data_IF_723201936387
#
_entry.id   IF_723201936387
#
_cell.length_a   1.000
_cell.length_b   1.000
_cell.length_c   1.000
_cell.angle_alpha   90.00
_cell.angle_beta   90.00
_cell.angle_gamma   90.00
#
_symmetry.space_group_name_H-M   'P 1'
#
loop_
_entity.id
_entity.type
_entity.pdbx_description
1 polymer ?
#
# COMPACT_ATOMS: atom_id res chain seq x y z
N UNK A 1 14.03 8.79 -21.17
CA UNK A 1 12.67 9.57 -22.04
C UNK A 1 12.10 8.81 -22.20
N UNK A 2 10.56 8.44 -21.97
CA UNK A 2 10.49 9.38 -20.23
C UNK A 2 10.21 8.01 -19.41
N UNK A 3 10.41 8.19 -18.32
CA UNK A 3 10.56 7.05 -17.32
C UNK A 3 9.06 7.68 -16.42
N UNK A 4 7.91 7.11 -17.19
CA UNK A 4 6.74 7.60 -16.00
C UNK A 4 6.52 7.25 -14.61
N UNK A 5 6.36 7.82 -13.61
CA UNK A 5 6.54 7.63 -12.25
C UNK A 5 5.72 5.70 -12.35
N UNK A 6 6.06 4.95 -11.31
CA UNK A 6 5.82 3.36 -11.21
C UNK A 6 4.89 3.81 -9.43
N UNK A 7 4.09 3.59 -9.43
CA UNK A 7 3.13 3.67 -7.78
C UNK A 7 2.88 2.97 -7.50
N UNK A 8 3.30 2.21 -6.26
CA UNK A 8 2.72 1.18 -5.55
C UNK A 8 2.19 1.97 -4.02
N UNK A 9 0.28 1.69 -3.75
CA UNK A 9 -0.13 2.39 -3.23
C UNK A 9 -0.88 0.80 -1.85
N UNK A 10 -0.26 1.13 -0.77
CA UNK A 10 -0.73 -0.14 0.06
C UNK A 10 -1.23 0.85 1.19
N UNK A 11 -2.66 -0.18 1.61
CA UNK A 11 -3.49 0.03 2.84
C UNK A 11 -3.68 -0.85 3.73
N UNK A 12 -4.32 -0.88 4.80
CA UNK A 12 -4.18 -1.67 5.64
C UNK A 12 -5.60 -2.48 5.71
N UNK A 13 -6.86 -2.22 4.77
CA UNK A 13 -7.74 -2.47 4.80
C UNK A 13 -7.77 -2.60 2.89
N UNK A 14 -8.70 -3.56 2.54
CA UNK A 14 -9.21 -4.15 1.12
C UNK A 14 -10.24 -2.97 1.17
N UNK A 15 -11.28 -2.51 1.84
CA UNK A 15 -11.76 -1.20 1.36
C UNK A 15 -11.71 0.23 1.22
N UNK A 16 -10.16 0.55 1.92
CA UNK A 16 -9.53 1.28 1.64
C UNK A 16 -8.77 1.52 0.10
N UNK A 17 -8.12 0.34 -0.07
CA UNK A 17 -7.76 0.05 -1.63
C UNK A 17 -8.70 0.25 -2.45
N UNK A 18 -9.48 -0.46 -2.18
CA UNK A 18 -11.20 -0.41 -3.26
C UNK A 18 -11.68 1.12 -3.54
N UNK A 19 -11.64 1.61 -2.04
CA UNK A 19 -12.04 3.02 -2.48
C UNK A 19 -10.73 3.85 -3.20
N UNK A 20 -9.87 3.81 -2.73
CA UNK A 20 -8.61 4.43 -4.01
C UNK A 20 -8.32 4.61 -5.55
N UNK A 21 -8.78 3.17 -5.61
CA UNK A 21 -8.33 2.58 -6.92
C UNK A 21 -9.95 3.16 -7.76
N UNK A 22 -11.10 2.91 -7.68
CA UNK A 22 -12.12 3.47 -7.67
C UNK A 22 -12.14 5.25 -7.86
N UNK A 23 -11.69 5.67 -7.16
CA UNK A 23 -11.44 7.41 -7.19
C UNK A 23 -10.05 7.14 -8.14
N UNK A 24 -9.63 6.56 -8.06
CA UNK A 24 -8.34 6.60 -9.52
C UNK A 24 -9.30 6.27 -10.70
N UNK A 25 -10.14 5.68 -10.85
CA UNK A 25 -11.13 5.20 -12.53
C UNK A 25 -11.83 6.31 -12.39
N UNK A 26 -12.34 7.33 -11.69
CA UNK A 26 -13.12 8.58 -12.15
C UNK A 26 -12.36 9.52 -12.32
N UNK A 27 -10.83 9.79 -12.25
CA UNK A 27 -9.63 11.00 -12.42
C UNK A 27 -9.67 10.95 -13.76
N UNK A 28 -10.17 11.83 -15.10
CA UNK A 28 -9.62 12.33 -16.12
C UNK A 28 -8.06 12.20 -16.45
N UNK A 29 -7.60 11.21 -17.70
CA UNK A 29 -5.86 11.41 -17.74
C UNK A 29 -5.92 10.35 -17.63
N UNK A 30 -6.50 9.51 -16.26
CA UNK A 30 -5.37 7.91 -15.61
C UNK A 30 -6.22 6.66 -17.15
N UNK A 31 -5.15 6.36 -17.46
CA UNK A 31 -5.41 4.96 -19.05
C UNK A 31 -6.35 4.01 -17.37
N UNK A 32 -7.43 2.89 -16.95
CA UNK A 32 -7.98 2.28 -16.56
C UNK A 32 -7.07 0.95 -16.92
N UNK A 33 -6.16 0.86 -18.34
CA UNK A 33 -5.09 -0.36 -18.48
C UNK A 33 -4.13 0.10 -17.61
N UNK A 34 -3.81 1.24 -17.25
CA UNK A 34 -2.58 1.32 -16.19
C UNK A 34 -2.95 0.98 -14.68
N UNK A 35 -3.82 1.35 -14.58
CA UNK A 35 -4.25 0.74 -12.83
C UNK A 35 -4.51 -1.25 -12.73
N UNK A 36 -4.22 -1.43 -11.27
CA UNK A 36 -4.25 -2.41 -11.22
C UNK A 36 -4.22 -2.77 -9.55
N UNK A 37 -5.05 -3.57 -9.12
CA UNK A 37 -5.83 -4.03 -7.80
C UNK A 37 -4.73 -5.38 -7.66
N UNK A 38 -4.03 -5.36 -6.46
CA UNK A 38 -3.85 -6.30 -6.17
C UNK A 38 -4.18 -6.64 -4.78
N UNK A 39 -5.24 -7.88 -5.06
CA UNK A 39 -6.04 -8.35 -4.06
C UNK A 39 -5.18 -9.97 -3.46
N UNK A 40 -5.82 -9.96 -2.53
CA UNK A 40 -5.18 -11.15 -1.93
C UNK A 40 -6.06 -12.62 -2.50
N UNK A 41 -5.22 -13.49 -2.78
CA UNK A 41 -5.67 -14.51 -3.34
C UNK A 41 -7.48 -15.26 -2.88
N UNK A 42 -7.16 -15.21 -1.68
CA UNK A 42 -8.58 -15.95 -1.01
C UNK A 42 -9.30 -14.62 -1.15
N UNK A 43 -9.38 -13.37 -1.08
CA UNK A 43 -10.51 -12.56 -1.07
C UNK A 43 -11.83 -13.19 -1.81
N UNK A 44 -12.86 -12.50 -0.79
CA UNK A 44 -13.91 -13.07 -1.43
C UNK A 44 -13.90 -12.39 -2.23
N UNK A 45 -15.00 -13.06 -3.84
CA UNK A 45 -15.36 -12.46 -5.23
C UNK A 45 -16.37 -11.45 -4.87
N UNK A 46 -17.53 -11.83 -4.26
CA UNK A 46 -18.41 -11.11 -3.80
C UNK A 46 -18.58 -10.01 -2.87
N UNK A 47 -17.24 -9.62 -2.60
CA UNK A 47 -17.30 -8.16 -1.64
C UNK A 47 -16.30 -7.74 -2.64
N UNK A 48 -15.79 -8.13 -3.80
CA UNK A 48 -15.24 -7.14 -4.91
C UNK A 48 -16.46 -6.63 -5.69
N UNK A 49 -16.60 -5.70 -6.02
CA UNK A 49 -17.20 -4.35 -6.94
C UNK A 49 -17.15 -4.53 -8.26
N UNK A 50 -17.87 -4.80 -9.27
CA UNK A 50 -17.37 -5.10 -10.72
C UNK A 50 -16.79 -3.88 -11.26
N UNK A 51 -16.67 -3.03 -11.25
CA UNK A 51 -15.76 -1.71 -11.10
C UNK A 51 -14.28 -1.67 -10.96
N UNK A 52 -14.01 -2.71 -9.85
CA UNK A 52 -12.92 -3.10 -9.68
C UNK A 52 -12.27 -4.15 -10.10
N UNK A 53 -12.71 -5.23 -10.49
CA UNK A 53 -12.84 -6.20 -10.80
C UNK A 53 -12.09 -5.90 -12.51
N UNK A 54 -12.67 -5.24 -12.97
CA UNK A 54 -11.61 -4.66 -14.16
C UNK A 54 -10.28 -4.58 -14.19
N UNK A 55 -10.13 -4.43 -13.08
CA UNK A 55 -8.34 -3.57 -12.32
C UNK A 55 -8.05 -5.04 -11.90
N UNK A 56 -8.11 -6.20 -11.66
CA UNK A 56 -8.02 -6.99 -11.27
C UNK A 56 -7.51 -8.58 -12.09
N UNK A 57 -6.78 -8.66 -11.68
CA UNK A 57 -6.91 -10.50 -12.39
C UNK A 57 -7.70 -11.25 -11.26
N UNK A 58 -8.81 -12.25 -11.85
CA UNK A 58 -9.28 -13.19 -11.16
C UNK A 58 -9.07 -14.67 -12.08
N UNK A 59 -8.71 -15.71 -11.40
CA UNK A 59 -8.62 -17.35 -12.45
C UNK A 59 -8.78 -18.37 -11.84
N UNK A 60 -9.73 -18.87 -12.04
CA UNK A 60 -10.23 -20.27 -11.52
C UNK A 60 -10.99 -19.62 -10.16
N UNK A 61 -10.33 -20.08 -9.16
CA UNK A 61 -10.92 -19.53 -7.88
C UNK A 61 -10.36 -18.53 -7.45
N UNK A 62 -9.30 -18.03 -7.76
CA UNK A 62 -8.43 -16.99 -6.93
C UNK A 62 -8.17 -15.81 -7.70
N UNK A 63 -7.57 -14.65 -6.85
CA UNK A 63 -7.00 -13.73 -7.35
C UNK A 63 -5.73 -14.01 -7.42
N UNK A 64 -4.76 -13.84 -8.68
CA UNK A 64 -3.73 -13.54 -9.01
C UNK A 64 -2.83 -12.75 -9.32
N UNK A 65 -2.06 -12.46 -9.55
CA UNK A 65 -1.06 -11.45 -10.50
C UNK A 65 -0.82 -12.04 -11.73
N UNK A 66 -1.08 -10.69 -12.68
CA UNK A 66 -0.67 -11.40 -14.06
C UNK A 66 1.08 -11.64 -14.33
N UNK A 67 1.03 -11.85 -15.34
CA UNK A 67 2.70 -12.22 -15.43
C UNK A 67 3.48 -10.89 -15.47
N UNK A 68 4.85 -11.06 -15.36
CA UNK A 68 5.52 -10.12 -14.90
C UNK A 68 5.67 -9.13 -15.84
N UNK A 69 5.46 -9.35 -17.41
CA UNK A 69 5.65 -8.00 -18.28
C UNK A 69 4.51 -7.24 -18.15
N UNK A 70 3.56 -7.72 -17.92
CA UNK A 70 2.09 -7.18 -17.38
C UNK A 70 2.12 -6.59 -16.53
N UNK A 71 2.60 -7.25 -15.44
CA UNK A 71 2.56 -6.04 -14.11
C UNK A 71 3.83 -5.26 -13.97
N UNK A 72 4.67 -4.98 -15.25
CA UNK A 72 5.55 -3.85 -15.26
C UNK A 72 5.25 -2.52 -16.05
N UNK A 73 4.10 -3.37 -16.69
CA UNK A 73 3.25 -2.34 -17.70
C UNK A 73 2.13 -1.23 -16.56
N UNK A 74 1.58 -1.77 -15.75
CA UNK A 74 1.02 -0.90 -14.88
C UNK A 74 1.87 0.12 -14.72
N UNK A 75 1.19 1.71 -14.48
CA UNK A 75 1.70 2.78 -13.55
C UNK A 75 1.77 3.30 -11.93
N UNK A 76 0.08 2.64 -12.08
CA UNK A 76 -0.11 2.34 -10.39
C UNK A 76 -0.89 1.11 -9.82
N UNK A 77 -0.24 0.31 -9.38
CA UNK A 77 -0.65 -0.51 -8.54
C UNK A 77 -1.47 -0.35 -6.98
N UNK A 78 -2.50 -0.94 -6.86
CA UNK A 78 -3.04 -0.58 -5.34
C UNK A 78 -3.04 -1.84 -4.42
N UNK A 79 -2.43 -2.02 -3.36
CA UNK A 79 -2.49 -3.41 -2.06
C UNK A 79 -3.08 -3.13 -0.90
N UNK A 80 -3.25 -4.31 -0.45
CA UNK A 80 -3.31 -4.27 1.02
C UNK A 80 -1.28 -4.45 1.80
N UNK A 81 -1.21 -3.82 2.74
CA UNK A 81 0.15 -3.83 3.39
C UNK A 81 0.46 -5.63 2.91
N UNK A 82 -0.30 -6.44 3.31
CA UNK A 82 -0.18 -8.00 3.60
C UNK A 82 -0.08 -8.25 2.32
N UNK A 83 -1.11 -7.81 1.02
CA UNK A 83 -1.31 -8.57 -0.27
C UNK A 83 0.09 -8.03 -1.05
N UNK A 84 0.84 -6.70 -0.30
CA UNK A 84 1.94 -6.19 -1.40
C UNK A 84 3.22 -7.42 -1.54
N UNK A 85 3.32 -8.67 -0.51
CA UNK A 85 4.30 -9.74 -0.38
C UNK A 85 4.05 -10.30 -2.09
N UNK A 86 2.79 -10.20 -2.85
CA UNK A 86 2.44 -11.28 -4.10
C UNK A 86 2.51 -10.45 -5.11
N UNK A 87 3.38 -9.42 -5.32
CA UNK A 87 3.89 -8.35 -6.01
C UNK A 87 5.59 -8.47 -6.12
N UNK A 88 6.81 -8.93 -5.02
CA UNK A 88 7.12 -9.92 -5.24
C UNK A 88 7.42 -10.82 -5.60
N UNK A 89 6.30 -11.87 -4.97
CA UNK A 89 6.66 -13.22 -5.51
C UNK A 89 5.99 -13.55 -7.11
N UNK A 90 5.44 -12.50 -7.46
CA UNK A 90 5.10 -12.39 -9.28
C UNK A 90 6.42 -12.03 -9.94
N UNK A 91 7.69 -11.58 -9.09
CA UNK A 91 8.81 -11.09 -9.77
C UNK A 91 8.95 -9.58 -10.30
N UNK A 92 8.44 -8.71 -8.98
CA UNK A 92 8.94 -7.63 -9.39
C UNK A 92 10.07 -7.15 -8.18
N UNK A 93 11.02 -6.79 -8.47
CA UNK A 93 12.35 -6.53 -8.29
C UNK A 93 12.19 -5.03 -7.49
N UNK A 94 13.52 -4.72 -6.24
CA UNK A 94 13.68 -3.40 -5.69
C UNK A 94 13.76 -2.57 -6.87
N UNK A 95 13.33 -1.40 -6.18
CA UNK A 95 13.32 -0.33 -6.94
C UNK A 95 12.54 -0.31 -8.58
N UNK A 96 11.80 -1.24 -8.57
CA UNK A 96 10.38 -0.89 -9.95
C UNK A 96 9.73 0.10 -9.64
N UNK A 97 9.03 0.31 -8.42
CA UNK A 97 8.00 1.60 -8.10
C UNK A 97 9.19 2.41 -7.52
N UNK A 98 9.04 3.74 -8.30
CA UNK A 98 9.57 4.95 -8.42
C UNK A 98 9.08 5.26 -7.11
N UNK A 99 7.70 5.48 -6.36
CA UNK A 99 7.76 5.78 -5.29
C UNK A 99 6.12 4.36 -4.54
N UNK A 100 6.41 4.71 -3.54
CA UNK A 100 5.51 3.86 -2.67
C UNK A 100 4.93 4.52 -1.60
N UNK A 101 3.43 4.46 -1.62
CA UNK A 101 2.77 5.33 -0.91
C UNK A 101 1.41 3.78 0.55
N UNK A 102 2.10 4.72 1.39
CA UNK A 102 1.76 3.63 2.82
C UNK A 102 0.40 4.68 3.21
N UNK A 103 -0.34 4.41 2.97
CA UNK A 103 -2.33 5.24 3.26
C UNK A 103 -2.15 4.20 4.44
N UNK A 104 -2.88 5.11 5.79
CA UNK A 104 -3.55 4.58 6.91
C UNK A 104 -2.43 4.11 7.94
N UNK A 105 -1.15 4.49 7.38
CA UNK A 105 0.09 4.00 8.14
C UNK A 105 -0.21 3.74 9.87
N UNK A 106 -0.88 4.96 10.42
CA UNK A 106 -1.63 4.77 11.73
C UNK A 106 -2.00 3.75 12.43
N UNK A 107 -3.14 3.42 11.40
CA UNK A 107 -4.12 2.11 11.75
C UNK A 107 -3.70 0.75 11.70
N UNK A 108 -2.19 0.63 11.15
CA UNK A 108 -1.52 -0.79 11.16
C UNK A 108 -0.36 -0.92 11.99
N UNK A 109 -0.19 -2.17 12.22
CA UNK A 109 1.49 -2.11 13.07
C UNK A 109 2.33 -2.18 12.47
N UNK A 110 3.42 -1.89 13.15
CA UNK A 110 4.75 -1.65 12.04
C UNK A 110 5.06 -2.50 11.20
N UNK A 111 5.08 -4.09 12.03
CA UNK A 111 5.46 -5.17 11.09
C UNK A 111 4.72 -5.59 9.96
N UNK A 112 3.17 -5.23 9.78
CA UNK A 112 2.27 -5.08 8.73
C UNK A 112 2.50 -4.00 7.47
N UNK A 113 3.32 -2.81 7.87
CA UNK A 113 3.03 -1.70 7.49
C UNK A 113 4.50 -2.33 6.30
N UNK A 114 5.63 -2.70 7.33
CA UNK A 114 6.95 -2.82 6.67
C UNK A 114 6.69 -3.81 5.63
N UNK A 115 5.78 -4.93 5.14
CA UNK A 115 5.66 -5.44 4.36
C UNK A 115 5.55 -4.78 2.85
N UNK A 116 5.21 -4.18 2.79
CA UNK A 116 4.79 -2.97 1.72
C UNK A 116 6.40 -2.70 0.91
N UNK A 117 7.10 -2.35 2.14
CA UNK A 117 8.79 -2.04 2.13
C UNK A 117 9.44 -3.10 1.42
N UNK A 118 9.59 -4.21 2.57
CA UNK A 118 10.81 -5.38 2.95
C UNK A 118 11.35 -5.88 1.29
N UNK A 119 10.56 -6.09 0.25
CA UNK A 119 10.92 -6.56 -1.26
C UNK A 119 10.72 -5.57 -2.23
N UNK A 120 10.53 -4.52 -2.03
CA UNK A 120 10.44 -3.76 -3.17
C UNK A 120 10.67 -2.16 -2.95
N UNK A 121 11.25 -1.90 -2.18
CA UNK A 121 11.93 -0.60 -1.62
C UNK A 121 13.89 -0.65 -2.86
N UNK A 122 14.17 0.21 -3.20
CA UNK A 122 15.39 0.52 -3.66
C UNK A 122 15.67 1.84 -2.82
N UNK A 123 17.35 2.10 -2.61
CA UNK A 123 17.84 3.82 -2.50
C UNK A 123 17.02 4.78 -3.23
N UNK A 124 16.10 4.77 -4.35
CA UNK A 124 15.89 5.69 -5.24
C UNK A 124 14.63 5.52 -5.26
N UNK A 125 13.69 4.52 -4.33
CA UNK A 125 12.66 4.40 -3.94
C UNK A 125 11.88 5.96 -3.05
N UNK A 126 10.83 6.59 -3.58
CA UNK A 126 10.36 7.63 -2.66
C UNK A 126 9.22 7.07 -1.64
N UNK A 127 9.22 7.14 -0.56
CA UNK A 127 8.41 6.78 0.44
C UNK A 127 7.65 7.40 1.19
N UNK A 128 6.08 7.57 0.92
CA UNK A 128 5.05 8.61 1.41
C UNK A 128 4.59 8.12 2.28
N UNK A 129 4.41 8.18 3.43
CA UNK A 129 3.49 7.63 4.53
C UNK A 129 2.11 8.46 5.16
N UNK A 130 1.30 8.41 5.39
CA UNK A 130 -0.01 8.72 5.71
C UNK A 130 -0.44 8.23 6.77
N UNK A 131 -1.46 9.40 7.71
CA UNK A 131 -1.64 8.96 8.78
C UNK A 131 -1.98 9.81 9.72
N UNK A 132 -2.90 9.61 11.01
CA UNK A 132 -3.16 10.25 11.93
C UNK A 132 -3.03 10.07 13.39
N UNK A 133 -2.89 10.99 14.19
CA UNK A 133 -2.33 11.36 15.48
C UNK A 133 -3.22 10.44 16.47
N UNK A 134 -4.24 10.13 15.78
CA UNK A 134 -5.47 10.01 16.60
C UNK A 134 -5.49 8.29 16.64
N UNK A 135 -5.25 7.66 15.20
CA UNK A 135 -5.55 6.33 14.78
C UNK A 135 -4.62 5.36 15.38
N UNK A 136 -4.86 4.55 15.97
CA UNK A 136 -3.91 3.45 16.31
C UNK A 136 -4.41 1.94 15.93
N UNK A 137 -3.27 0.86 16.09
CA UNK A 137 -3.41 -0.37 15.64
C UNK A 137 -3.93 -0.95 16.37
N UNK A 138 -5.92 -1.31 15.39
CA UNK A 138 -6.80 -1.36 16.21
C UNK A 138 -6.73 -2.87 16.82
N UNK A 139 -5.88 -4.37 15.88
CA UNK A 139 -6.40 -5.73 16.34
C UNK A 139 -4.94 -5.88 16.61
N UNK A 140 -4.61 -5.74 17.69
CA UNK A 140 -3.58 -6.72 18.82
C UNK A 140 -4.17 -7.93 19.68
N UNK A 141 -4.02 -9.16 19.67
CA UNK A 141 -4.97 -9.75 20.86
C UNK A 141 -3.56 -10.02 21.81
N UNK A 142 -2.52 -10.56 21.48
CA UNK A 142 -2.12 -10.67 22.77
C UNK A 142 -1.84 -9.23 23.50
N UNK A 143 -1.80 -9.19 25.08
CA UNK A 143 -1.75 -8.20 25.84
C UNK A 143 -0.06 -8.04 26.33
N UNK A 144 0.43 -9.00 26.42
CA UNK A 144 2.14 -8.62 26.24
C UNK A 144 2.73 -8.16 25.17
N UNK A 145 1.95 -7.96 23.51
CA UNK A 145 2.21 -7.31 22.36
C UNK A 145 1.52 -6.23 22.55
N UNK A 146 0.84 -5.72 23.09
CA UNK A 146 -0.08 -4.26 23.51
C UNK A 146 0.90 -3.65 24.15
N UNK A 147 0.64 -4.26 25.59
CA UNK A 147 1.28 -3.47 26.48
C UNK A 147 2.78 -3.29 27.27
N UNK A 148 3.61 -4.10 26.67
CA UNK A 148 4.85 -4.84 27.34
C UNK A 148 6.01 -4.49 25.68
N UNK A 149 5.69 -4.56 24.39
CA UNK A 149 5.88 -5.08 23.44
C UNK A 149 6.19 -3.95 21.89
N UNK A 150 5.25 -3.11 22.42
CA UNK A 150 4.91 -1.70 21.39
C UNK A 150 3.93 -2.22 20.12
N UNK A 151 3.51 -2.95 20.11
CA UNK A 151 2.96 -3.96 18.88
C UNK A 151 1.42 -3.10 18.41
N UNK A 152 1.03 -2.29 19.68
CA UNK A 152 0.47 -0.70 19.80
C UNK A 152 0.81 0.33 18.85
N UNK A 153 2.14 0.24 18.27
CA UNK A 153 2.47 1.35 18.06
C UNK A 153 2.82 1.00 16.39
N UNK A 154 2.58 1.95 16.00
CA UNK A 154 3.03 1.94 14.53
C UNK A 154 3.86 2.63 13.69
N UNK A 155 4.22 1.98 12.64
CA UNK A 155 5.21 2.92 12.06
C UNK A 155 5.74 4.45 11.56
N UNK A 156 4.25 5.09 11.59
CA UNK A 156 3.43 6.41 11.22
C UNK A 156 4.01 7.02 12.39
N UNK A 157 3.46 6.74 13.95
CA UNK A 157 3.85 7.48 15.30
C UNK A 157 5.57 6.96 15.59
N UNK A 158 6.08 5.77 15.07
CA UNK A 158 7.49 5.54 15.33
C UNK A 158 8.38 6.59 14.68
N UNK A 159 8.07 7.16 13.29
CA UNK A 159 8.89 8.17 13.03
C UNK A 159 8.43 9.74 13.12
N UNK A 160 7.44 9.65 13.40
CA UNK A 160 7.02 11.10 14.12
C UNK A 160 7.82 11.21 15.30
N UNK A 161 7.90 10.87 16.46
CA UNK A 161 8.82 10.79 17.02
C UNK A 161 10.32 11.08 17.01
N UNK A 162 10.66 11.19 15.85
CA UNK A 162 12.00 11.10 15.48
C UNK A 162 12.43 12.25 14.93
N UNK A 163 13.85 12.51 14.42
CA UNK A 163 14.52 13.50 13.86
C UNK A 163 14.53 12.90 12.58
N UNK A 164 14.39 13.65 11.04
CA UNK A 164 13.43 14.91 11.00
C UNK A 164 12.11 15.48 11.33
N UNK A 165 11.62 14.11 11.74
CA UNK A 165 9.85 14.61 11.59
C UNK A 165 9.41 15.26 13.15
N UNK A 166 9.75 14.31 14.06
CA UNK A 166 9.90 15.27 15.48
C UNK A 166 9.40 16.52 15.03
N UNK A 167 10.10 17.17 14.32
CA UNK A 167 10.15 18.86 14.16
C UNK A 167 8.88 19.54 13.53
N UNK A 168 8.03 18.38 12.87
CA UNK A 168 7.08 18.82 11.80
C UNK A 168 7.69 19.84 10.59
N UNK A 169 8.55 19.65 10.35
CA UNK A 169 9.52 20.05 9.49
C UNK A 169 8.83 20.20 8.15
N UNK A 170 7.93 21.45 7.59
CA UNK A 170 7.44 21.23 6.20
C UNK A 170 8.16 20.27 4.90
N UNK A 171 9.23 20.39 5.29
CA UNK A 171 10.02 19.61 4.15
C UNK A 171 9.51 18.39 3.83
N UNK A 172 9.23 17.44 5.51
CA UNK A 172 9.35 16.03 5.48
C UNK A 172 7.87 16.17 6.24
N UNK A 173 7.08 16.64 6.55
CA UNK A 173 5.58 16.67 7.38
C UNK A 173 4.90 17.85 6.54
N UNK A 174 3.41 17.18 5.65
CA UNK A 174 2.68 18.15 5.66
C UNK A 174 1.56 17.70 6.21
N UNK A 175 0.55 18.65 6.43
CA UNK A 175 -0.55 18.30 7.33
C UNK A 175 -1.40 18.70 5.93
N UNK A 176 -2.86 17.45 5.47
CA UNK A 176 -3.89 17.61 4.63
C UNK A 176 -5.08 18.15 5.71
N UNK A 177 -6.02 18.58 5.02
CA UNK A 177 -6.88 19.11 6.10
C UNK A 177 -8.52 18.80 5.43
#
# INVERSE_FOLDING_TARGET
>A
MCTGSKILVCTPRNSTSDALIRSLLDVDGVPKTKLFRANAAFRDMDLVPDDIMQTSMFKGECFTCPPLHELKAFDVVTSTFMSSFRLHGAGIEPGHFSHIFLLDASSAMEPEATVALANLVSEETVIVITGSSRDAPRWVRSQIGRRNNGLKRSLFHRLMEREPYSKDDPMYVVHVS
#
